data_IF_460936517626
#
_entry.id   IF_460936517626
#
_cell.length_a   1.000
_cell.length_b   1.000
_cell.length_c   1.000
_cell.angle_alpha   90.00
_cell.angle_beta   90.00
_cell.angle_gamma   90.00
#
_symmetry.space_group_name_H-M   'P 1'
#
loop_
_entity.id
_entity.type
_entity.pdbx_description
1 polymer ?
#
# COMPACT_ATOMS: atom_id res chain seq x y z
N UNK A 1 71.60 -41.94 4.78
CA UNK A 1 71.56 -40.49 5.10
C UNK A 1 71.44 -39.19 4.46
N UNK A 2 70.57 -39.96 3.07
CA UNK A 2 69.99 -38.50 1.89
C UNK A 2 68.42 -38.65 2.12
N UNK A 3 67.42 -39.70 2.31
CA UNK A 3 66.52 -39.56 1.99
C UNK A 3 65.14 -39.05 2.96
N UNK A 4 65.88 -38.23 4.02
CA UNK A 4 64.65 -37.85 5.10
C UNK A 4 65.01 -35.92 5.26
N UNK A 5 66.18 -35.74 4.08
CA UNK A 5 66.05 -34.17 4.03
C UNK A 5 65.03 -33.15 3.02
N UNK A 6 64.71 -34.62 2.01
CA UNK A 6 63.98 -34.31 1.11
C UNK A 6 62.26 -34.37 1.08
N UNK A 7 62.03 -34.87 2.26
CA UNK A 7 60.64 -35.26 2.96
C UNK A 7 60.09 -33.83 3.79
N UNK A 8 61.01 -33.44 3.86
CA UNK A 8 60.46 -32.41 5.28
C UNK A 8 60.65 -31.15 4.16
N UNK A 9 61.53 -31.17 2.77
CA UNK A 9 61.43 -29.97 1.85
C UNK A 9 59.88 -29.65 1.51
N UNK A 10 59.48 -30.99 0.55
CA UNK A 10 58.18 -31.23 0.46
C UNK A 10 56.98 -30.81 1.13
N UNK A 11 57.09 -30.80 2.47
CA UNK A 11 56.23 -30.81 3.48
C UNK A 11 56.05 -29.56 3.87
N UNK A 12 56.92 -28.94 3.69
CA UNK A 12 56.95 -27.30 4.23
C UNK A 12 56.73 -27.23 2.88
N UNK A 13 57.13 -26.93 1.36
CA UNK A 13 55.99 -26.32 0.26
C UNK A 13 54.70 -27.05 0.17
N UNK A 14 54.08 -28.22 1.24
CA UNK A 14 52.19 -28.34 1.14
C UNK A 14 52.02 -27.29 1.99
N UNK A 15 52.57 -26.85 3.48
CA UNK A 15 52.34 -26.22 4.32
C UNK A 15 52.57 -25.11 3.69
N UNK A 16 52.67 -24.02 3.19
CA UNK A 16 53.35 -22.64 2.57
C UNK A 16 52.11 -22.43 1.36
N UNK A 17 51.90 -23.57 0.51
CA UNK A 17 50.38 -23.30 -0.65
C UNK A 17 49.41 -23.47 0.15
N UNK A 18 48.97 -23.79 1.68
CA UNK A 18 47.67 -23.64 2.34
C UNK A 18 47.34 -22.25 3.13
N UNK A 19 48.64 -21.62 3.40
CA UNK A 19 48.76 -20.11 3.85
C UNK A 19 48.12 -19.28 2.91
N UNK A 20 48.02 -19.05 1.19
CA UNK A 20 47.89 -18.18 0.52
C UNK A 20 47.04 -18.17 -0.16
N UNK A 21 45.87 -18.81 0.23
CA UNK A 21 44.72 -18.53 -0.76
C UNK A 21 43.78 -17.62 0.03
N UNK A 22 43.57 -16.18 -0.93
CA UNK A 22 43.47 -15.17 -0.25
C UNK A 22 41.58 -15.19 0.22
N UNK A 23 40.97 -15.68 1.17
CA UNK A 23 40.08 -15.87 1.53
C UNK A 23 39.23 -14.60 1.18
N UNK A 24 38.70 -15.01 -0.78
CA UNK A 24 37.40 -13.80 -1.30
C UNK A 24 36.48 -14.32 -0.42
N UNK A 25 36.45 -13.21 0.60
CA UNK A 25 34.88 -12.68 1.27
C UNK A 25 34.59 -12.42 0.11
N UNK A 26 33.41 -12.84 -0.72
CA UNK A 26 32.29 -12.84 -1.19
C UNK A 26 30.91 -11.50 -0.81
N UNK A 27 32.03 -10.39 -0.33
CA UNK A 27 31.24 -9.28 -0.08
C UNK A 27 29.73 -9.57 -0.98
N UNK A 28 28.82 -10.00 -0.81
CA UNK A 28 27.54 -10.15 -1.32
C UNK A 28 27.22 -8.58 -1.32
N UNK A 29 27.81 -7.44 -2.45
CA UNK A 29 26.94 -6.13 -2.62
C UNK A 29 25.56 -6.83 -2.51
N UNK A 30 24.73 -6.15 -1.86
CA UNK A 30 23.44 -5.98 -1.84
C UNK A 30 23.08 -4.67 -3.13
N UNK A 31 22.83 -5.28 -3.86
CA UNK A 31 22.52 -4.52 -5.38
C UNK A 31 21.32 -3.22 -4.18
N UNK A 32 20.87 -2.35 -3.62
CA UNK A 32 19.96 -1.70 -3.47
C UNK A 32 18.71 -1.55 -5.01
N UNK A 33 18.28 -1.82 -5.47
CA UNK A 33 17.40 -1.50 -6.87
C UNK A 33 16.35 -0.60 -6.65
N UNK A 34 16.76 0.43 -7.25
CA UNK A 34 15.42 1.35 -7.21
C UNK A 34 13.88 0.73 -7.32
N UNK A 35 13.12 1.08 -6.14
CA UNK A 35 11.59 0.49 -6.62
C UNK A 35 10.72 1.04 -7.85
N UNK A 36 10.54 0.56 -8.41
CA UNK A 36 9.40 0.97 -9.77
C UNK A 36 9.12 2.04 -9.74
N UNK A 37 8.23 2.61 -8.94
CA UNK A 37 7.99 3.58 -8.31
C UNK A 37 9.06 5.36 -8.57
N UNK A 38 10.11 4.76 -8.01
CA UNK A 38 11.42 5.46 -8.33
C UNK A 38 11.68 5.94 -9.64
N UNK A 39 11.73 4.31 -10.37
CA UNK A 39 12.05 4.58 -11.63
C UNK A 39 11.28 5.11 -12.59
N UNK A 40 9.86 5.31 -12.19
CA UNK A 40 8.54 5.98 -13.18
C UNK A 40 9.04 7.38 -12.60
N UNK A 41 9.65 7.86 -11.33
CA UNK A 41 10.18 9.49 -11.01
C UNK A 41 10.99 9.52 -11.87
N UNK A 42 12.59 8.81 -11.87
CA UNK A 42 13.55 8.89 -12.63
C UNK A 42 13.15 9.19 -14.28
N UNK A 43 12.00 8.23 -14.90
CA UNK A 43 11.97 8.35 -16.32
C UNK A 43 10.92 9.70 -16.46
N UNK A 44 10.21 10.26 -15.66
CA UNK A 44 9.53 11.54 -15.61
C UNK A 44 10.49 12.43 -16.06
N UNK A 45 11.62 12.34 -14.97
CA UNK A 45 12.70 14.06 -15.27
C UNK A 45 13.34 13.54 -15.85
N UNK A 46 14.05 12.26 -16.72
CA UNK A 46 14.35 12.20 -17.79
C UNK A 46 13.44 12.64 -19.03
N UNK A 47 12.41 12.98 -19.10
CA UNK A 47 11.34 13.37 -20.19
C UNK A 47 11.21 15.14 -20.04
N UNK A 48 12.50 15.63 -19.32
CA UNK A 48 12.46 16.93 -18.74
C UNK A 48 11.14 17.66 -18.39
N UNK A 49 10.01 17.09 -18.05
CA UNK A 49 8.82 17.06 -17.30
C UNK A 49 9.61 17.64 -15.96
N UNK A 50 8.41 18.96 -15.40
CA UNK A 50 8.57 19.60 -14.16
C UNK A 50 7.38 18.78 -13.06
N UNK A 51 8.31 18.96 -11.76
CA UNK A 51 7.12 18.97 -11.05
C UNK A 51 6.11 20.16 -10.72
N UNK A 52 4.89 20.10 -10.09
CA UNK A 52 4.31 21.32 -10.00
C UNK A 52 5.13 21.52 -8.58
N UNK A 53 5.35 22.49 -7.94
CA UNK A 53 5.80 22.90 -6.73
C UNK A 53 4.69 22.79 -5.61
N UNK A 54 4.04 23.15 -4.78
CA UNK A 54 3.00 23.13 -4.12
C UNK A 54 3.70 23.26 -2.80
N UNK A 55 3.03 24.32 -1.84
CA UNK A 55 3.23 24.65 -0.09
C UNK A 55 1.71 24.00 0.14
N UNK A 56 1.47 23.03 0.44
CA UNK A 56 0.37 22.71 0.89
C UNK A 56 0.27 22.91 2.51
N UNK A 57 1.29 22.38 3.18
CA UNK A 57 1.60 22.43 4.80
C UNK A 57 1.90 23.61 5.43
N UNK A 58 1.14 23.90 6.35
CA UNK A 58 1.52 25.49 7.03
C UNK A 58 2.55 25.15 8.10
N UNK A 59 2.92 25.68 9.35
CA UNK A 59 3.82 25.34 10.29
C UNK A 59 3.17 24.32 10.91
N UNK A 60 4.08 23.49 12.00
CA UNK A 60 3.67 22.69 12.81
C UNK A 60 3.14 23.28 14.17
N UNK A 61 1.93 22.52 14.47
CA UNK A 61 1.39 23.06 15.67
C UNK A 61 1.82 22.13 16.88
N UNK A 62 1.58 22.50 18.23
CA UNK A 62 1.63 21.67 19.63
C UNK A 62 0.52 20.79 19.77
N UNK A 63 -0.82 20.90 18.79
CA UNK A 63 -1.71 20.52 19.65
C UNK A 63 -2.06 18.67 19.42
N UNK A 64 -1.86 18.32 20.48
CA UNK A 64 -1.85 16.48 20.52
C UNK A 64 -3.53 16.75 21.80
N UNK A 65 -4.40 15.66 21.53
CA UNK A 65 -5.38 15.46 22.14
C UNK A 65 -4.87 14.20 23.16
N UNK A 66 -4.91 14.63 24.62
CA UNK A 66 -5.04 14.06 25.65
C UNK A 66 -4.95 11.99 24.91
N UNK A 67 -5.58 11.99 24.31
CA UNK A 67 -5.94 10.94 23.76
C UNK A 67 -5.08 9.69 22.72
N UNK A 68 -4.68 10.72 22.07
CA UNK A 68 -3.42 10.61 20.91
C UNK A 68 -2.45 10.09 21.88
N UNK A 69 -1.98 11.52 22.79
CA UNK A 69 -0.87 11.20 23.43
C UNK A 69 -0.77 9.79 24.37
N UNK A 70 -1.60 9.06 24.82
CA UNK A 70 -1.51 7.52 25.25
C UNK A 70 -1.55 6.71 23.63
N UNK A 71 -1.28 6.69 22.77
CA UNK A 71 -1.29 5.87 21.50
C UNK A 71 -0.33 6.17 20.99
N UNK A 72 0.26 7.48 20.71
CA UNK A 72 1.65 7.42 19.99
C UNK A 72 2.62 8.77 20.65
N UNK A 73 3.83 7.89 19.84
CA UNK A 73 5.18 8.79 21.39
C UNK A 73 5.57 9.86 20.69
N UNK A 74 5.57 10.02 19.29
CA UNK A 74 5.82 10.98 18.41
C UNK A 74 5.14 11.34 17.50
N UNK A 75 4.65 12.46 17.34
CA UNK A 75 4.00 12.79 16.01
C UNK A 75 4.32 14.53 15.86
N UNK A 76 3.87 14.67 14.40
CA UNK A 76 4.08 16.40 14.38
C UNK A 76 2.39 16.66 13.70
N UNK A 77 1.64 17.45 14.20
CA UNK A 77 0.51 18.09 13.39
C UNK A 77 0.72 19.40 13.10
N UNK A 78 -0.04 19.60 12.13
CA UNK A 78 0.62 20.62 10.98
C UNK A 78 -0.93 21.11 10.46
N UNK A 79 -1.12 22.12 10.06
CA UNK A 79 -2.28 22.80 9.46
C UNK A 79 -1.76 22.91 7.84
N UNK A 80 -2.99 22.64 6.90
CA UNK A 80 -2.78 22.22 6.08
C UNK A 80 -3.99 23.49 5.18
N UNK A 81 -3.60 24.18 3.86
CA UNK A 81 -3.93 25.35 3.12
C UNK A 81 -5.26 24.20 2.20
N UNK A 82 -6.16 24.92 2.80
CA UNK A 82 -7.61 24.12 2.24
C UNK A 82 -7.75 24.14 0.88
N UNK A 83 -7.40 25.53 0.23
CA UNK A 83 -7.72 26.19 -1.05
C UNK A 83 -6.66 25.58 -1.97
N UNK A 84 -5.47 25.25 -1.63
CA UNK A 84 -4.38 24.64 -2.09
C UNK A 84 -5.03 23.05 -2.27
N UNK A 85 -5.12 21.95 -1.36
CA UNK A 85 -5.64 20.96 -1.42
C UNK A 85 -7.09 20.80 -2.38
N UNK A 86 -8.23 21.99 -2.82
CA UNK A 86 -9.01 21.68 -3.11
C UNK A 86 -8.40 22.48 -4.76
N UNK A 87 -7.58 23.09 -5.08
CA UNK A 87 -7.01 23.40 -6.39
C UNK A 87 -6.16 21.63 -7.06
N UNK A 88 -5.90 21.22 -6.21
CA UNK A 88 -4.70 19.54 -6.14
C UNK A 88 -5.56 18.95 -6.71
N UNK A 89 -7.11 18.94 -6.18
CA UNK A 89 -8.37 18.12 -6.59
C UNK A 89 -9.19 18.32 -7.71
N UNK A 90 -8.92 20.15 -8.28
CA UNK A 90 -9.42 20.33 -9.27
C UNK A 90 -8.57 19.78 -10.12
N UNK A 91 -7.62 20.53 -10.30
CA UNK A 91 -7.06 20.70 -11.73
C UNK A 91 -5.75 19.06 -11.75
N UNK A 92 -6.01 18.30 -10.89
CA UNK A 92 -5.26 17.25 -10.97
C UNK A 92 -3.74 17.26 -11.69
N UNK A 93 -3.14 17.80 -11.55
CA UNK A 93 -1.53 18.36 -11.94
C UNK A 93 -0.93 16.84 -12.12
N UNK A 94 -0.21 16.76 -13.19
CA UNK A 94 0.62 15.33 -13.69
C UNK A 94 1.77 15.27 -12.58
N UNK A 95 2.41 15.97 -11.82
CA UNK A 95 3.23 15.47 -11.02
C UNK A 95 3.42 16.62 -10.40
N UNK A 96 3.81 16.71 -8.52
CA UNK A 96 3.53 17.50 -7.34
C UNK A 96 4.92 17.35 -6.58
N UNK A 97 5.91 18.31 -6.29
CA UNK A 97 6.67 18.23 -5.51
C UNK A 97 6.14 19.31 -4.24
N UNK A 98 6.08 18.73 -2.80
CA UNK A 98 5.70 18.74 -1.75
C UNK A 98 6.41 18.14 -0.43
N UNK A 99 6.43 19.29 0.45
CA UNK A 99 7.44 19.49 1.77
C UNK A 99 6.05 18.97 2.39
N UNK A 100 6.39 17.91 3.36
CA UNK A 100 6.03 17.41 4.61
C UNK A 100 6.69 17.56 6.29
N UNK A 101 5.68 18.16 6.68
CA UNK A 101 6.55 18.73 7.84
C UNK A 101 6.42 17.45 8.89
N UNK A 102 7.71 17.17 9.53
CA UNK A 102 7.93 15.62 10.09
C UNK A 102 8.90 15.63 11.44
N UNK A 103 8.35 16.06 12.55
CA UNK A 103 9.41 15.92 14.00
C UNK A 103 10.57 17.30 13.68
N UNK A 104 9.94 18.24 13.26
CA UNK A 104 10.83 19.19 13.11
C UNK A 104 11.66 19.31 12.15
N UNK A 105 11.37 18.94 11.74
CA UNK A 105 11.77 18.94 9.57
C UNK A 105 11.41 18.47 8.47
N UNK A 106 11.76 18.93 7.24
CA UNK A 106 10.66 18.66 6.52
C UNK A 106 11.20 17.54 5.20
N UNK A 107 10.20 16.65 4.61
CA UNK A 107 10.14 16.00 3.99
C UNK A 107 9.99 16.24 2.38
N UNK A 108 11.14 16.54 1.65
CA UNK A 108 10.30 16.37 0.53
C UNK A 108 10.39 15.25 -0.02
N UNK A 109 9.20 15.46 -1.10
CA UNK A 109 8.77 14.75 -1.66
C UNK A 109 8.23 14.87 -2.99
N UNK A 110 8.56 13.52 -4.16
CA UNK A 110 8.02 13.63 -5.46
C UNK A 110 7.14 12.74 -5.80
N UNK A 111 5.72 13.33 -6.70
CA UNK A 111 4.73 12.60 -6.96
C UNK A 111 4.09 12.45 -8.44
N UNK A 112 4.13 11.31 -9.06
CA UNK A 112 3.58 11.10 -10.08
C UNK A 112 2.22 10.66 -10.07
N UNK A 113 1.54 11.62 -10.73
CA UNK A 113 -0.21 10.93 -10.90
C UNK A 113 -0.44 9.81 -11.29
N UNK A 114 -1.50 8.90 -11.33
CA UNK A 114 -1.42 7.83 -11.38
C UNK A 114 -3.32 7.54 -11.44
N UNK A 115 -3.45 6.42 -11.85
CA UNK A 115 -5.25 6.24 -12.23
C UNK A 115 -5.09 4.64 -11.81
N UNK A 116 -6.23 4.64 -11.00
CA UNK A 116 -6.67 3.44 -9.83
C UNK A 116 -7.41 3.02 -9.99
N UNK A 117 -8.47 3.41 -10.25
CA UNK A 117 -9.84 3.02 -11.27
C UNK A 117 -10.34 2.62 -12.72
N UNK A 118 -10.87 1.54 -12.68
CA UNK A 118 -10.57 1.28 -14.12
C UNK A 118 -11.82 2.13 -15.10
N UNK A 119 -11.31 2.13 -16.27
CA UNK A 119 -12.07 3.19 -16.93
C UNK A 119 -13.87 3.17 -17.18
N UNK A 120 -14.01 2.03 -16.38
CA UNK A 120 -15.86 1.39 -16.48
C UNK A 120 -16.15 1.47 -14.87
N UNK A 121 -15.31 2.17 -14.23
CA UNK A 121 -15.65 2.22 -12.37
C UNK A 121 -17.15 2.84 -12.36
N UNK A 122 -17.78 2.14 -11.53
CA UNK A 122 -18.79 2.39 -11.05
C UNK A 122 -18.88 2.27 -9.20
N UNK A 123 -20.00 2.63 -8.72
CA UNK A 123 -20.02 2.68 -7.69
C UNK A 123 -21.69 2.59 -6.78
N UNK A 124 -22.12 1.50 -6.10
CA UNK A 124 -23.31 1.07 -5.71
C UNK A 124 -23.23 1.35 -4.21
N UNK A 125 -24.81 1.31 -3.86
CA UNK A 125 -24.99 0.91 -2.52
C UNK A 125 -26.47 0.44 -2.11
N UNK A 126 -26.45 0.10 -0.64
CA UNK A 126 -27.51 -1.08 -0.28
C UNK A 126 -29.10 -0.39 -0.47
N UNK A 127 -28.49 1.26 -0.58
CA UNK A 127 -30.26 1.99 -0.59
C UNK A 127 -30.89 2.37 -1.48
N UNK A 128 -29.76 1.95 -2.28
CA UNK A 128 -30.54 2.27 -3.91
C UNK A 128 -30.07 1.16 -4.69
N UNK A 129 -30.43 0.26 -5.18
CA UNK A 129 -30.33 -1.11 -5.37
C UNK A 129 -29.82 -0.67 -7.18
N UNK A 130 -28.87 -1.40 -7.84
CA UNK A 130 -28.73 -1.06 -8.98
C UNK A 130 -28.99 0.53 -9.85
N UNK A 131 -29.00 1.44 -9.13
CA UNK A 131 -28.40 2.85 -9.41
C UNK A 131 -27.16 3.21 -9.01
N UNK A 132 -26.30 3.72 -10.10
CA UNK A 132 -24.86 3.99 -9.49
C UNK A 132 -25.08 5.03 -8.83
N UNK A 133 -24.14 5.46 -8.05
CA UNK A 133 -23.96 6.54 -6.80
C UNK A 133 -23.18 7.66 -7.99
N UNK A 134 -23.34 8.83 -7.94
CA UNK A 134 -23.06 10.01 -8.56
C UNK A 134 -21.42 10.37 -7.91
N UNK A 135 -20.24 9.41 -8.51
CA UNK A 135 -18.75 10.18 -7.58
C UNK A 135 -17.95 10.72 -8.32
N UNK A 136 -17.24 11.83 -7.80
CA UNK A 136 -16.32 12.31 -8.35
C UNK A 136 -14.86 11.74 -7.39
N UNK A 137 -13.64 11.05 -8.36
CA UNK A 137 -12.91 10.33 -8.14
C UNK A 137 -11.86 11.67 -7.53
N UNK A 138 -11.21 10.99 -6.22
CA UNK A 138 -9.61 11.77 -6.10
C UNK A 138 -8.76 11.92 -6.84
N UNK A 139 -7.62 12.58 -6.83
CA UNK A 139 -6.36 12.48 -7.65
C UNK A 139 -5.57 11.73 -6.81
N UNK A 140 -4.99 10.60 -7.53
CA UNK A 140 -3.91 9.68 -7.09
C UNK A 140 -2.57 9.86 -7.37
N UNK A 141 -1.88 9.80 -6.36
CA UNK A 141 -0.68 9.74 -6.76
C UNK A 141 0.22 8.55 -6.06
N UNK A 142 1.72 8.60 -6.64
CA UNK A 142 2.41 7.51 -6.94
C UNK A 142 4.15 8.23 -6.24
N UNK A 143 4.85 8.18 -5.59
CA UNK A 143 5.99 8.87 -5.48
C UNK A 143 7.40 8.30 -4.38
N UNK A 144 7.96 8.80 -4.59
CA UNK A 144 9.71 8.74 -3.33
C UNK A 144 9.73 9.79 -2.89
N UNK A 145 10.51 9.79 -1.51
CA UNK A 145 11.15 10.57 -0.92
C UNK A 145 12.39 11.49 -1.89
N UNK A 146 12.42 12.58 -2.00
CA UNK A 146 13.22 13.28 -3.18
C UNK A 146 14.98 12.63 -2.46
N UNK A 147 15.20 12.07 -3.58
CA UNK A 147 16.71 11.33 -3.34
C UNK A 147 16.48 10.36 -2.41
N UNK A 148 15.82 9.27 -1.93
CA UNK A 148 15.47 7.97 -1.63
C UNK A 148 14.51 7.37 -2.48
N UNK A 149 15.31 6.42 -3.52
CA UNK A 149 15.39 5.33 -4.64
C UNK A 149 14.98 4.20 -3.87
N UNK A 150 14.39 4.22 -2.67
CA UNK A 150 14.58 2.84 -2.17
C UNK A 150 12.79 3.36 -1.20
N UNK A 151 12.03 4.63 -0.78
CA UNK A 151 10.66 5.01 0.23
C UNK A 151 9.89 4.83 -1.39
N UNK A 152 8.71 4.58 -1.06
CA UNK A 152 7.64 4.46 -1.56
C UNK A 152 6.45 5.79 -0.74
N UNK A 153 5.86 5.99 -1.67
CA UNK A 153 4.74 6.64 -1.76
C UNK A 153 3.49 6.77 -2.26
N UNK A 154 2.73 7.04 -1.74
CA UNK A 154 1.01 6.89 -1.88
C UNK A 154 0.10 7.83 -1.24
N UNK A 155 -0.27 9.27 -2.10
CA UNK A 155 -1.06 9.74 -1.63
C UNK A 155 -2.51 10.43 -2.23
N UNK A 156 -3.82 10.49 -2.20
CA UNK A 156 -4.69 10.61 -2.70
C UNK A 156 -5.39 11.72 -2.21
N UNK A 157 -5.71 13.10 -3.00
CA UNK A 157 -6.53 14.33 -2.46
C UNK A 157 -7.80 13.75 -3.19
N UNK A 158 -8.74 14.56 -2.45
CA UNK A 158 -9.83 14.95 -2.38
C UNK A 158 -10.40 16.48 -2.27
N UNK A 159 -11.70 16.52 -2.56
CA UNK A 159 -11.69 17.99 -1.97
C UNK A 159 -11.59 18.69 -0.81
N UNK A 160 -11.88 18.43 0.46
CA UNK A 160 -11.54 18.37 1.43
C UNK A 160 -10.66 17.58 2.68
N UNK A 161 -10.24 16.79 1.81
CA UNK A 161 -9.00 15.58 2.88
C UNK A 161 -8.22 14.78 1.98
N UNK A 162 -7.23 14.71 2.44
CA UNK A 162 -5.81 14.17 1.90
C UNK A 162 -5.63 12.62 2.76
N UNK A 163 -5.64 11.80 2.61
CA UNK A 163 -4.51 10.56 2.96
C UNK A 163 -3.41 10.25 2.02
N UNK A 164 -2.39 9.98 2.84
CA UNK A 164 -1.28 9.73 2.50
C UNK A 164 -0.59 8.66 3.07
N UNK A 165 0.42 7.91 2.83
CA UNK A 165 1.46 7.18 3.95
C UNK A 165 2.76 7.42 2.49
N UNK A 166 4.04 7.42 3.42
CA UNK A 166 4.78 7.48 2.86
C UNK A 166 5.57 5.75 3.95
N UNK A 167 6.27 5.00 3.38
CA UNK A 167 7.53 4.12 3.60
C UNK A 167 8.60 4.39 3.33
N UNK A 168 9.45 4.58 4.29
CA UNK A 168 11.26 4.57 4.01
C UNK A 168 12.07 3.42 5.07
N UNK A 169 13.06 3.21 4.67
CA UNK A 169 14.33 2.89 5.72
C UNK A 169 14.14 3.58 7.11
N UNK A 170 14.62 4.94 6.40
CA UNK A 170 14.78 5.69 7.63
C UNK A 170 14.00 6.04 8.91
N UNK A 171 12.27 6.45 7.97
CA UNK A 171 11.09 6.88 8.51
C UNK A 171 10.31 5.84 9.42
N UNK A 172 10.31 4.98 8.36
CA UNK A 172 9.17 3.58 8.84
C UNK A 172 8.39 3.91 7.78
N UNK A 173 6.89 3.58 8.14
CA UNK A 173 5.68 4.16 7.28
C UNK A 173 5.46 5.47 8.02
N UNK A 174 5.46 6.42 7.46
CA UNK A 174 4.91 7.95 8.10
C UNK A 174 3.18 7.71 7.84
N UNK A 175 2.25 7.91 8.60
CA UNK A 175 0.85 8.14 7.52
C UNK A 175 0.38 9.72 8.08
N UNK A 176 -0.64 10.00 7.44
CA UNK A 176 -1.42 11.60 7.34
C UNK A 176 -2.77 11.62 7.15
N UNK A 177 -3.15 11.91 8.52
CA UNK A 177 -4.55 11.44 8.47
C UNK A 177 -5.10 13.00 9.24
N UNK A 178 -6.06 13.53 8.95
CA UNK A 178 -6.81 14.69 9.29
C UNK A 178 -7.71 14.60 10.60
N UNK A 179 -7.38 15.33 11.33
CA UNK A 179 -7.84 15.37 13.00
C UNK A 179 -9.45 15.48 13.13
N UNK A 180 -10.30 15.32 13.71
CA UNK A 180 -11.70 15.59 13.53
C UNK A 180 -11.94 16.77 14.11
N UNK A 181 -11.25 17.02 15.22
CA UNK A 181 -11.48 18.43 15.94
C UNK A 181 -11.17 19.97 15.56
N UNK A 182 -10.05 20.42 14.62
CA UNK A 182 -9.20 21.40 13.90
C UNK A 182 -9.38 21.09 12.43
N UNK A 183 -9.36 20.24 12.18
CA UNK A 183 -8.89 20.13 10.75
C UNK A 183 -7.64 19.99 10.50
N UNK A 184 -6.81 20.01 10.94
CA UNK A 184 -4.87 19.63 11.05
C UNK A 184 -4.89 18.04 10.48
N UNK A 185 -3.90 18.26 9.98
CA UNK A 185 -3.57 17.05 9.77
C UNK A 185 -2.46 16.19 10.85
N UNK A 186 -2.46 14.94 11.54
CA UNK A 186 -1.25 14.15 12.63
C UNK A 186 -0.87 13.53 11.33
N UNK A 187 0.36 13.73 11.70
CA UNK A 187 1.38 12.87 11.21
C UNK A 187 2.49 11.85 11.93
N UNK A 188 2.65 10.73 11.75
CA UNK A 188 3.12 9.63 12.61
C UNK A 188 3.84 8.48 12.10
N UNK A 189 4.91 8.28 12.50
CA UNK A 189 5.26 6.94 12.15
C UNK A 189 4.94 5.61 12.94
N UNK A 190 4.87 4.59 11.94
CA UNK A 190 4.66 2.85 12.78
C UNK A 190 4.77 2.62 13.88
N UNK A 191 6.46 3.27 13.97
CA UNK A 191 7.13 3.25 14.96
C UNK A 191 6.74 3.98 16.38
N UNK A 192 6.29 4.94 16.01
CA UNK A 192 5.89 5.94 17.16
C UNK A 192 4.20 5.06 17.85
N UNK A 193 4.04 4.14 17.27
CA UNK A 193 2.71 3.85 17.89
C UNK A 193 3.04 2.88 18.95
N UNK A 194 2.15 3.18 20.20
CA UNK A 194 1.99 2.52 21.55
C UNK A 194 0.89 0.90 21.64
N UNK A 195 0.15 1.23 20.51
CA UNK A 195 -0.82 0.30 20.44
C UNK A 195 -0.53 -0.85 19.68
N UNK A 196 -0.40 -2.06 20.02
CA UNK A 196 -0.29 -3.20 19.15
C UNK A 196 -1.99 -3.04 18.39
N UNK A 197 -1.39 -3.73 16.98
CA UNK A 197 -2.38 -4.04 16.54
C UNK A 197 -2.70 -5.30 16.59
N UNK A 198 -4.53 -5.22 16.73
CA UNK A 198 -5.22 -6.63 17.15
C UNK A 198 -5.55 -7.19 16.37
N UNK A 199 -5.59 -8.54 15.95
CA UNK A 199 -5.61 -9.38 14.86
C UNK A 199 -4.70 -10.08 14.26
N UNK A 200 -4.68 -11.29 14.08
CA UNK A 200 -4.04 -12.24 12.97
C UNK A 200 -4.60 -11.73 11.65
N UNK A 201 -3.53 -12.18 10.57
CA UNK A 201 -3.50 -12.51 9.32
C UNK A 201 -3.63 -13.59 8.87
N UNK A 202 -4.95 -14.32 8.58
CA UNK A 202 -4.93 -15.90 8.28
C UNK A 202 -5.06 -16.01 6.80
N UNK A 203 -4.58 -16.76 6.04
CA UNK A 203 -4.51 -17.18 4.92
C UNK A 203 -5.55 -19.04 5.02
N UNK A 204 -6.61 -18.65 3.72
CA UNK A 204 -7.36 -20.06 3.73
C UNK A 204 -6.92 -21.14 2.41
N UNK A 205 -6.30 -22.76 2.39
CA UNK A 205 -5.30 -22.92 1.10
C UNK A 205 -6.74 -23.59 0.62
N UNK A 206 -7.33 -23.33 -0.98
CA UNK A 206 -8.54 -23.96 -0.90
C UNK A 206 -8.28 -25.71 -1.23
N UNK A 207 -9.22 -26.79 -1.29
CA UNK A 207 -9.15 -27.92 -1.39
C UNK A 207 -8.51 -28.38 -2.69
N UNK A 208 -7.21 -28.95 -2.93
CA UNK A 208 -6.85 -29.45 -4.05
C UNK A 208 -5.85 -28.13 -4.23
N UNK A 209 -5.57 -27.66 -3.43
CA UNK A 209 -4.28 -26.39 -3.82
C UNK A 209 -3.14 -26.56 -4.04
N UNK A 210 -2.38 -27.62 -3.07
CA UNK A 210 -1.13 -28.31 -3.51
C UNK A 210 -0.89 -29.02 -5.07
N UNK A 211 -2.29 -30.21 -5.43
CA UNK A 211 -2.58 -30.33 -6.97
C UNK A 211 -2.33 -29.26 -7.90
N UNK A 212 -3.16 -27.95 -7.55
CA UNK A 212 -3.11 -27.18 -8.38
C UNK A 212 -1.66 -26.26 -8.73
N UNK A 213 -1.08 -25.77 -7.69
CA UNK A 213 0.29 -25.53 -7.63
C UNK A 213 1.15 -26.64 -8.72
N UNK A 214 1.32 -27.89 -8.66
CA UNK A 214 2.16 -28.81 -9.34
C UNK A 214 1.89 -28.42 -10.59
N UNK A 215 0.62 -29.13 -11.12
CA UNK A 215 0.14 -28.83 -12.40
C UNK A 215 0.75 -27.33 -13.19
N UNK A 216 0.40 -26.38 -12.41
CA UNK A 216 0.77 -24.69 -12.33
C UNK A 216 2.34 -24.84 -13.09
N UNK A 217 2.91 -25.23 -12.12
CA UNK A 217 4.92 -24.90 -12.06
C UNK A 217 5.38 -26.50 -13.11
N UNK A 218 3.95 -27.77 -13.67
CA UNK A 218 4.65 -28.57 -14.60
C UNK A 218 4.17 -27.85 -16.08
N UNK A 219 3.43 -26.89 -15.84
CA UNK A 219 2.91 -26.33 -17.54
C UNK A 219 4.26 -24.98 -17.75
N UNK A 220 4.90 -25.63 -18.66
CA UNK A 220 5.80 -24.37 -18.60
C UNK A 220 4.92 -23.20 -20.11
N UNK A 221 3.92 -23.62 -20.34
CA UNK A 221 3.29 -22.31 -21.64
C UNK A 221 2.98 -21.18 -20.95
N UNK A 222 3.11 -20.66 -19.79
CA UNK A 222 2.97 -18.92 -19.40
C UNK A 222 3.97 -18.33 -19.38
N UNK A 223 4.06 -18.41 -20.89
CA UNK A 223 5.77 -17.45 -21.36
C UNK A 223 5.01 -16.33 -21.79
N UNK A 224 4.09 -15.87 -22.11
CA UNK A 224 3.44 -14.24 -22.30
C UNK A 224 3.62 -14.05 -20.66
N UNK A 225 4.08 -12.69 -21.02
CA UNK A 225 4.18 -11.30 -20.06
C UNK A 225 2.78 -10.63 -20.21
N UNK A 226 1.43 -10.76 -20.59
CA UNK A 226 0.75 -9.72 -21.00
C UNK A 226 0.66 -8.59 -20.02
N UNK A 227 1.01 -7.90 -19.81
CA UNK A 227 0.39 -6.80 -18.57
C UNK A 227 -1.03 -6.65 -18.35
N UNK A 228 -0.86 -7.63 -17.93
CA UNK A 228 -1.97 -7.69 -16.87
C UNK A 228 -2.84 -7.01 -16.23
N UNK A 229 -3.91 -6.36 -16.41
CA UNK A 229 -4.35 -5.37 -14.92
C UNK A 229 -5.40 -6.17 -14.45
N UNK A 230 -5.17 -6.48 -12.57
CA UNK A 230 -6.08 -7.00 -12.04
C UNK A 230 -7.28 -6.07 -11.61
N UNK A 231 -8.60 -6.55 -11.62
CA UNK A 231 -9.47 -5.79 -11.30
C UNK A 231 -9.95 -6.18 -10.48
N UNK A 232 -10.62 -5.02 -8.99
CA UNK A 232 -10.66 -5.60 -7.65
C UNK A 232 -12.08 -4.61 -7.70
N UNK A 233 -13.28 -5.85 -7.15
CA UNK A 233 -14.17 -5.23 -6.90
C UNK A 233 -13.65 -5.39 -4.96
N UNK A 234 -14.31 -3.96 -4.77
CA UNK A 234 -14.61 -3.58 -3.11
C UNK A 234 -15.72 -3.54 -2.84
N UNK A 235 -16.04 -4.13 -1.47
CA UNK A 235 -17.89 -4.01 -0.81
C UNK A 235 -17.42 -3.81 0.72
N UNK A 236 -18.09 -2.64 1.21
CA UNK A 236 -17.77 -1.95 2.51
C UNK A 236 -18.97 -2.50 3.07
N UNK A 237 -18.46 -2.36 4.69
CA UNK A 237 -20.11 -3.20 5.38
C UNK A 237 -20.44 -1.82 5.47
N UNK A 238 -21.27 -2.17 6.78
CA UNK A 238 -22.48 -1.38 6.97
C UNK A 238 -21.98 -0.21 8.05
N UNK A 239 -21.02 -0.83 9.24
CA UNK A 239 -20.52 -0.33 10.63
C UNK A 239 -18.97 0.66 9.78
N UNK A 240 -18.43 0.13 8.38
CA UNK A 240 -17.81 1.16 8.06
C UNK A 240 -18.73 2.34 7.53
N UNK A 241 -19.82 3.00 6.82
CA UNK A 241 -20.44 3.88 6.56
C UNK A 241 -20.42 4.35 7.81
N UNK A 242 -21.27 4.00 8.25
CA UNK A 242 -21.37 4.79 9.71
C UNK A 242 -20.28 5.61 10.82
N UNK A 243 -19.10 4.64 10.73
CA UNK A 243 -17.43 5.03 11.09
C UNK A 243 -17.08 6.65 10.25
N UNK A 244 -17.92 6.39 8.80
CA UNK A 244 -17.68 7.46 7.90
C UNK A 244 -18.62 8.97 7.75
N UNK A 245 -19.13 8.72 8.55
CA UNK A 245 -20.56 10.20 9.03
C UNK A 245 -21.43 9.39 8.04
N UNK A 246 -22.03 8.12 7.62
CA UNK A 246 -23.12 8.12 6.93
C UNK A 246 -23.11 8.76 5.71
N UNK A 247 -21.95 8.33 5.54
CA UNK A 247 -21.46 9.10 3.64
C UNK A 247 -20.99 8.13 2.86
N UNK A 248 -21.85 7.75 1.39
CA UNK A 248 -21.10 6.88 0.33
C UNK A 248 -20.14 7.43 0.27
N UNK A 249 -19.45 8.87 -0.51
CA UNK A 249 -18.38 9.39 -0.65
C UNK A 249 -17.78 9.45 0.21
N UNK A 250 -17.42 9.64 1.31
CA UNK A 250 -16.34 9.72 2.50
C UNK A 250 -15.69 8.05 2.50
N UNK A 251 -17.08 7.06 2.17
CA UNK A 251 -16.28 5.74 2.08
C UNK A 251 -15.58 5.39 1.14
N UNK A 252 -15.89 5.80 0.05
CA UNK A 252 -15.70 5.73 -1.30
C UNK A 252 -14.18 6.50 -1.34
N UNK A 253 -13.71 8.02 -0.78
CA UNK A 253 -12.90 8.24 -0.51
C UNK A 253 -11.79 7.42 -0.13
N UNK A 254 -12.19 7.16 1.35
CA UNK A 254 -11.39 6.74 2.20
C UNK A 254 -10.74 5.30 1.65
N UNK A 255 -11.96 4.20 0.88
CA UNK A 255 -11.22 3.08 0.49
C UNK A 255 -10.15 3.54 -1.09
N UNK A 256 -10.67 4.27 -1.64
CA UNK A 256 -9.60 4.19 -2.59
C UNK A 256 -8.44 4.87 -1.96
N UNK A 257 -8.21 5.53 -0.96
CA UNK A 257 -7.08 5.91 -0.68
C UNK A 257 -6.25 4.40 -0.04
N UNK A 258 -7.29 3.62 0.76
CA UNK A 258 -6.13 2.78 0.99
C UNK A 258 -6.32 1.90 0.04
N UNK A 259 -7.01 1.85 -1.14
CA UNK A 259 -6.40 0.85 -2.43
C UNK A 259 -5.24 1.70 -2.81
N UNK A 260 -5.27 2.91 -3.21
CA UNK A 260 -3.88 3.93 -4.02
C UNK A 260 -2.66 3.09 -3.36
N UNK A 261 -2.67 2.76 -1.61
CA UNK A 261 -1.45 2.31 -1.22
C UNK A 261 -0.84 0.57 -1.67
N UNK A 262 -2.20 -0.41 -1.57
CA UNK A 262 -2.08 -1.29 -2.16
C UNK A 262 -1.55 -1.56 -3.44
N UNK A 263 -2.31 -0.75 -4.36
CA UNK A 263 -1.93 -0.31 -5.50
C UNK A 263 -0.59 -0.05 -5.73
N UNK A 264 -0.02 0.75 -4.56
CA UNK A 264 1.24 0.97 -5.43
C UNK A 264 2.58 -0.13 -4.77
N UNK A 265 2.14 -0.85 -3.68
CA UNK A 265 3.04 -1.82 -3.28
C UNK A 265 3.24 -3.20 -4.82
N UNK A 266 1.93 -3.01 -5.25
CA UNK A 266 1.34 -3.98 -6.27
C UNK A 266 2.45 -3.82 -7.79
N UNK A 267 2.31 -2.53 -7.74
CA UNK A 267 3.29 -1.67 -9.16
C UNK A 267 4.52 -1.61 -8.74
N UNK A 268 5.28 -1.90 -7.43
CA UNK A 268 6.70 -1.92 -7.61
C UNK A 268 7.11 -3.68 -7.93
N UNK A 269 6.26 -4.58 -7.92
CA UNK A 269 6.32 -6.08 -8.07
C UNK A 269 5.73 -6.16 -9.37
N UNK A 270 5.13 -4.78 -10.39
CA UNK A 270 4.96 -4.79 -11.57
C UNK A 270 3.76 -5.47 -12.07
N UNK A 271 2.89 -5.94 -10.77
CA UNK A 271 1.26 -5.85 -11.34
C UNK A 271 0.32 -4.65 -11.05
N UNK A 272 -0.12 -4.46 -12.41
CA UNK A 272 -0.95 -3.69 -12.25
C UNK A 272 -2.92 -3.51 -11.43
N UNK A 273 -3.05 -2.87 -10.83
CA UNK A 273 -4.22 -3.25 -10.19
C UNK A 273 -4.92 -1.88 -10.40
N UNK A 274 -6.46 -2.17 -10.66
CA UNK A 274 -7.57 -0.94 -10.56
C UNK A 274 -8.52 -1.67 -10.32
N UNK A 275 -9.88 -0.39 -9.28
CA UNK A 275 -10.76 -0.68 -8.89
C UNK A 275 -11.78 -0.92 -9.93
N UNK A 276 -12.65 -1.36 -10.16
CA UNK A 276 -13.74 -1.60 -11.45
C UNK A 276 -14.95 -1.40 -10.63
N UNK A 277 -15.35 -1.63 -9.52
CA UNK A 277 -16.31 -1.73 -8.42
C UNK A 277 -16.58 -1.45 -6.88
N UNK A 278 -17.30 -0.54 -6.43
CA UNK A 278 -17.63 -0.21 -5.12
C UNK A 278 -18.94 -0.79 -4.91
N UNK A 279 -19.20 -1.32 -4.09
CA UNK A 279 -20.40 -1.41 -3.46
C UNK A 279 -20.29 -1.02 -1.48
N UNK A 280 -21.86 -0.40 -1.13
CA UNK A 280 -21.39 0.44 -0.01
C UNK A 280 -22.60 0.21 0.72
N UNK A 281 -22.74 -1.02 1.67
CA UNK A 281 -23.40 -1.01 2.32
C UNK A 281 -24.27 0.02 3.34
N UNK A 282 -25.35 0.98 2.96
CA UNK A 282 -25.76 1.68 3.83
C UNK A 282 -26.77 1.47 5.00
N UNK A 283 -27.39 0.30 4.96
CA UNK A 283 -27.82 -0.28 6.28
C UNK A 283 -27.43 -1.98 6.31
N UNK A 284 -28.01 -2.48 7.40
CA UNK A 284 -27.60 -3.67 8.11
C UNK A 284 -26.79 -4.73 6.59
N UNK A 285 -25.76 -4.79 6.97
CA UNK A 285 -25.08 -6.10 5.74
C UNK A 285 -25.60 -7.75 6.21
N UNK A 286 -25.44 -7.39 7.44
CA UNK A 286 -25.63 -8.99 8.45
C UNK A 286 -24.20 -10.00 7.71
N UNK A 287 -23.06 -9.51 8.23
CA UNK A 287 -21.88 -9.96 8.05
C UNK A 287 -21.78 -10.34 9.47
N UNK A 288 -20.56 -11.31 9.29
CA UNK A 288 -20.24 -11.51 10.97
C UNK A 288 -19.20 -10.64 11.35
N UNK A 289 -19.18 -10.11 12.89
CA UNK A 289 -18.50 -9.44 13.44
C UNK A 289 -17.59 -10.18 14.56
N UNK A 290 -17.59 -11.09 14.52
CA UNK A 290 -17.05 -12.15 15.29
C UNK A 290 -16.04 -13.41 14.74
N UNK A 291 -16.24 -13.40 13.57
CA UNK A 291 -15.15 -14.58 12.75
C UNK A 291 -14.74 -14.03 11.21
N UNK A 292 -13.53 -13.84 11.11
CA UNK A 292 -13.41 -13.54 9.94
C UNK A 292 -13.68 -14.42 8.66
N UNK A 293 -13.57 -15.72 9.40
CA UNK A 293 -13.30 -16.78 8.09
C UNK A 293 -15.02 -16.61 8.07
N UNK A 294 -16.08 -17.05 9.04
CA UNK A 294 -17.55 -17.02 8.91
C UNK A 294 -18.10 -15.24 7.75
N UNK A 295 -17.31 -14.06 7.78
CA UNK A 295 -17.27 -13.33 7.00
C UNK A 295 -17.06 -13.49 6.05
N UNK A 296 -16.10 -13.97 5.25
CA UNK A 296 -15.81 -14.14 4.19
C UNK A 296 -16.30 -15.85 3.74
N UNK A 297 -16.88 -16.45 4.04
CA UNK A 297 -17.83 -17.87 3.28
C UNK A 297 -19.67 -16.78 3.01
N UNK A 298 -19.81 -15.74 4.31
CA UNK A 298 -21.32 -15.02 3.91
C UNK A 298 -20.58 -14.38 2.60
N UNK A 299 -19.59 -13.43 2.15
CA UNK A 299 -19.52 -12.88 1.19
C UNK A 299 -19.26 -13.45 0.16
N UNK A 300 -18.53 -14.36 0.21
CA UNK A 300 -18.31 -15.38 -1.24
C UNK A 300 -20.21 -15.71 -1.38
N UNK A 301 -20.99 -15.86 -0.76
CA UNK A 301 -22.39 -16.68 -0.62
C UNK A 301 -23.20 -15.46 -0.92
N UNK A 302 -23.03 -13.88 -0.54
CA UNK A 302 -23.84 -13.10 -1.13
C UNK A 302 -23.55 -12.33 -2.45
N UNK A 303 -22.29 -12.53 -2.57
CA UNK A 303 -21.06 -11.65 -4.80
C UNK A 303 -20.99 -13.17 -4.76
N UNK A 304 -21.84 -13.91 -5.71
CA UNK A 304 -21.17 -15.00 -6.22
C UNK A 304 -20.99 -14.74 -7.41
N UNK A 305 -21.10 -13.18 -7.82
CA UNK A 305 -20.91 -12.91 -9.18
C UNK A 305 -19.99 -11.36 -8.74
N UNK A 306 -19.70 -10.78 -9.31
CA UNK A 306 -19.17 -9.19 -9.36
C UNK A 306 -18.50 -8.59 -10.20
N UNK A 307 -18.28 -7.68 -10.42
CA UNK A 307 -17.33 -6.81 -11.61
C UNK A 307 -15.86 -7.11 -11.14
N UNK A 308 -15.28 -7.48 -11.63
CA UNK A 308 -13.57 -7.78 -11.05
C UNK A 308 -12.99 -9.18 -11.04
N UNK A 309 -11.54 -9.19 -11.07
CA UNK A 309 -11.17 -10.41 -10.91
C UNK A 309 -10.54 -11.11 -9.68
N UNK A 310 -10.96 -10.54 -8.90
CA UNK A 310 -11.02 -10.49 -7.47
C UNK A 310 -12.19 -9.54 -6.25
N UNK A 311 -12.19 -9.98 -5.51
CA UNK A 311 -13.69 -9.23 -4.58
C UNK A 311 -12.92 -9.27 -3.05
N UNK A 312 -12.95 -7.94 -2.74
CA UNK A 312 -12.60 -7.81 -1.53
C UNK A 312 -13.98 -7.25 -0.42
N UNK A 313 -14.14 -8.16 0.47
CA UNK A 313 -14.73 -7.20 1.86
C UNK A 313 -13.97 -6.18 2.93
N UNK A 314 -14.11 -5.06 2.71
CA UNK A 314 -14.02 -4.15 4.11
C UNK A 314 -14.63 -3.86 4.95
N UNK A 315 -14.47 -4.18 6.37
CA UNK A 315 -15.26 -4.23 7.42
C UNK A 315 -14.51 -4.06 8.49
N UNK A 316 -15.35 -2.95 9.08
CA UNK A 316 -14.83 -2.33 10.51
C UNK A 316 -15.23 -3.43 11.12
N UNK A 317 -14.81 -4.59 11.65
CA UNK A 317 -14.73 -5.67 12.27
C UNK A 317 -15.05 -5.36 13.73
N UNK A 318 -14.95 -6.71 14.38
CA UNK A 318 -14.95 -6.47 15.70
C UNK A 318 -13.97 -6.79 16.52
N UNK A 319 -13.58 -6.64 17.49
CA UNK A 319 -12.61 -6.73 18.38
C UNK A 319 -11.59 -7.40 18.02
N UNK A 320 -10.29 -7.42 17.68
CA UNK A 320 -9.58 -8.88 17.54
C UNK A 320 -9.61 -9.73 16.29
N UNK A 321 -10.24 -9.33 15.30
CA UNK A 321 -10.09 -9.56 14.33
C UNK A 321 -9.33 -9.19 13.15
N UNK A 322 -8.44 -10.46 12.09
CA UNK A 322 -7.85 -10.11 11.42
C UNK A 322 -8.47 -10.21 10.06
N UNK A 323 -7.26 -9.75 8.96
CA UNK A 323 -7.98 -10.50 7.45
C UNK A 323 -7.97 -12.03 7.28
N UNK A 324 -8.21 -12.26 6.47
CA UNK A 324 -8.58 -13.65 6.06
C UNK A 324 -8.93 -13.45 4.68
N UNK A 325 -8.07 -14.57 3.90
CA UNK A 325 -8.20 -14.66 2.20
C UNK A 325 -7.97 -16.40 1.84
N UNK A 326 -8.86 -16.39 0.68
CA UNK A 326 -8.90 -17.51 0.14
C UNK A 326 -7.43 -17.94 -0.44
N UNK A 327 -6.36 -18.60 -0.44
CA UNK A 327 -5.11 -18.52 -1.75
C UNK A 327 -5.73 -18.82 -2.55
N UNK A 328 -4.61 -18.06 -4.07
CA UNK A 328 -4.89 -18.67 -5.31
C UNK A 328 -6.41 -18.58 -5.76
N UNK A 329 -7.19 -17.19 -5.44
CA UNK A 329 -8.23 -17.15 -5.45
C UNK A 329 -8.71 -16.39 -7.09
N UNK A 330 -7.55 -15.84 -6.89
CA UNK A 330 -7.45 -15.15 -8.67
C UNK A 330 -8.05 -16.17 -9.83
N UNK A 331 -8.93 -15.69 -10.92
CA UNK A 331 -9.59 -16.65 -11.67
C UNK A 331 -10.08 -18.26 -10.97
N UNK A 332 -10.10 -17.81 -10.24
CA UNK A 332 -11.06 -18.96 -9.54
C UNK A 332 -12.20 -18.62 -9.42
N UNK A 333 -13.09 -19.81 -8.52
CA UNK A 333 -14.61 -19.81 -8.15
C UNK A 333 -14.39 -19.19 -6.08
N UNK A 334 -13.09 -18.80 -6.41
CA UNK A 334 -13.23 -18.33 -4.79
C UNK A 334 -12.30 -16.90 -5.01
N UNK A 335 -12.19 -16.03 -6.09
CA UNK A 335 -12.05 -14.92 -6.18
C UNK A 335 -12.76 -14.06 -6.24
#
# INVERSE_FOLDING_TARGET
MKSTKLIHFLMWIVILSVLGLPSVLAQTVNTIHPTKTALSVKEFKNQRKIFEKVELFGPETDYLSTRMEKSITKSTVAAIDNKVLHQIFAEKPVALELEIPFLGQSIEIELIKVDILDAGFQAFSSGEPGKAIKYTPGAYYRGIIKGDEQSTIAISFFDDILYGMISSGDYGNITLNKLQDNGDYLIYSDRDLTIKQPGICETIEPEGYAQEIQRALSDQSLTTRATKCVKVYIETDYALYQNKGNSTTNVINYMTAVFNNVATLYANEQITTQVSEFYVWTSADGYSKTSSTTALNQFKSKRPSYNGDIAHLAALGGNNLGGVAWVDALCSNYG
#
